data_IF_506331506143
#
_entry.id   IF_506331506143
#
_cell.length_a   1.000
_cell.length_b   1.000
_cell.length_c   1.000
_cell.angle_alpha   90.00
_cell.angle_beta   90.00
_cell.angle_gamma   90.00
#
_symmetry.space_group_name_H-M   'P 1'
#
loop_
_entity.id
_entity.type
_entity.pdbx_description
1 polymer ?
#
# COMPACT_ATOMS: atom_id res chain seq x y z
N UNK A 1 6.11 -0.83 -16.12
CA UNK A 1 6.21 -0.96 -17.75
C UNK A 1 5.11 0.24 -18.16
N UNK A 2 6.26 0.16 -20.10
CA UNK A 2 5.12 0.54 -21.04
C UNK A 2 3.62 -0.39 -21.72
N UNK A 3 2.87 0.20 -21.84
CA UNK A 3 1.96 -0.77 -22.76
C UNK A 3 2.89 -1.72 -23.36
N UNK A 4 3.44 -1.25 -24.27
CA UNK A 4 4.64 -2.30 -25.43
C UNK A 4 5.48 -2.81 -24.55
N UNK A 5 5.67 -2.41 -23.55
CA UNK A 5 6.80 -3.57 -22.98
C UNK A 5 8.23 -3.01 -23.47
N UNK A 6 8.50 -1.70 -24.17
CA UNK A 6 9.54 -1.23 -24.20
C UNK A 6 10.54 -0.90 -23.10
N UNK A 7 10.24 -0.80 -21.92
CA UNK A 7 11.14 -0.13 -20.88
C UNK A 7 9.95 -0.49 -19.09
N UNK A 8 11.06 -0.90 -18.17
CA UNK A 8 10.35 -0.68 -17.10
C UNK A 8 10.94 0.04 -16.24
N UNK A 9 10.74 0.71 -15.37
CA UNK A 9 10.48 1.97 -14.23
C UNK A 9 10.33 1.57 -13.32
N UNK A 10 11.52 2.42 -12.35
CA UNK A 10 10.98 2.01 -10.99
C UNK A 10 9.80 3.05 -10.49
N UNK A 11 9.00 2.70 -9.49
CA UNK A 11 7.85 3.91 -9.04
C UNK A 11 7.83 4.14 -7.71
N UNK A 12 8.76 3.00 -6.65
CA UNK A 12 8.98 2.94 -5.76
C UNK A 12 9.85 2.65 -4.75
N UNK A 13 10.41 3.08 -3.75
CA UNK A 13 11.76 2.61 -3.00
C UNK A 13 11.31 2.23 -1.44
N UNK A 14 12.36 1.02 -1.44
CA UNK A 14 12.26 0.69 -0.10
C UNK A 14 11.26 -0.77 0.29
N UNK A 15 10.37 -1.35 -0.35
CA UNK A 15 9.54 -2.30 -0.38
C UNK A 15 10.39 -3.32 -0.13
N UNK A 16 9.94 -4.53 0.65
CA UNK A 16 11.04 -5.59 0.84
C UNK A 16 10.27 -6.61 0.44
N UNK A 17 8.92 -7.28 0.36
CA UNK A 17 8.32 -8.38 -0.26
C UNK A 17 7.05 -7.99 -0.35
N UNK A 18 6.62 -7.69 -1.32
CA UNK A 18 5.23 -7.53 -1.87
C UNK A 18 4.93 -8.27 -2.27
N UNK A 19 3.37 -9.12 -2.22
CA UNK A 19 2.98 -10.34 -2.40
C UNK A 19 1.40 -10.12 -3.18
N UNK A 20 1.27 -8.66 -3.02
CA UNK A 20 -0.17 -8.33 -3.34
C UNK A 20 -0.45 -7.29 -3.86
N UNK A 21 -1.17 -6.36 -4.55
CA UNK A 21 -1.44 -5.15 -5.27
C UNK A 21 -2.81 -5.10 -5.48
N UNK A 22 -3.79 -3.66 -4.95
CA UNK A 22 -5.02 -3.38 -5.55
C UNK A 22 -4.89 -2.10 -5.81
N UNK A 23 -6.35 -1.81 -6.48
CA UNK A 23 -7.05 -0.28 -6.83
C UNK A 23 -8.09 0.09 -5.72
N UNK A 24 -7.74 1.37 -5.60
CA UNK A 24 -9.27 1.96 -4.81
C UNK A 24 -9.92 2.44 -5.55
N UNK A 25 -11.30 2.79 -5.19
CA UNK A 25 -12.30 3.50 -6.19
C UNK A 25 -11.95 5.16 -7.18
N UNK A 26 -10.77 5.27 -6.37
CA UNK A 26 -9.60 6.55 -6.62
C UNK A 26 -8.89 6.16 -8.03
N UNK A 27 -8.25 4.73 -8.00
CA UNK A 27 -7.26 4.92 -9.15
C UNK A 27 -6.01 4.70 -8.14
N UNK A 28 -5.67 4.66 -6.46
CA UNK A 28 -4.31 4.44 -6.23
C UNK A 28 -4.16 3.23 -5.91
N UNK A 29 -2.92 2.87 -6.41
CA UNK A 29 -2.17 1.80 -6.27
C UNK A 29 -1.59 1.45 -4.57
N UNK A 30 -2.29 -0.13 -3.94
CA UNK A 30 -2.19 -0.41 -2.69
C UNK A 30 -0.82 -1.52 -2.77
N UNK A 31 -0.08 -1.75 -1.95
CA UNK A 31 0.48 -3.11 -1.77
C UNK A 31 0.50 -3.67 -0.24
N UNK A 32 0.57 -5.05 -0.04
CA UNK A 32 0.83 -5.61 1.10
C UNK A 32 2.34 -6.04 0.74
N UNK A 33 3.12 -5.39 2.03
CA UNK A 33 4.68 -6.22 2.87
C UNK A 33 4.65 -6.59 3.76
N UNK A 34 5.91 -7.37 3.60
CA UNK A 34 6.09 -8.82 5.01
C UNK A 34 6.67 -8.22 6.03
N UNK A 35 7.26 -6.86 5.86
CA UNK A 35 7.88 -6.77 6.82
C UNK A 35 8.33 -5.24 7.67
N UNK A 36 7.53 -4.37 7.15
CA UNK A 36 7.84 -3.21 7.83
C UNK A 36 6.57 -2.38 7.90
N UNK A 37 5.28 -2.56 7.20
CA UNK A 37 3.99 -2.45 7.48
C UNK A 37 2.77 -2.84 6.44
N UNK A 38 1.88 -3.58 6.76
CA UNK A 38 1.44 -4.39 6.00
C UNK A 38 0.74 -3.75 4.74
N UNK A 39 0.45 -1.95 4.86
CA UNK A 39 -0.39 -1.75 3.68
C UNK A 39 0.54 -0.67 3.07
N UNK A 40 1.04 -0.28 1.97
CA UNK A 40 1.71 0.86 1.45
C UNK A 40 0.29 1.34 0.41
N UNK A 41 0.36 2.78 0.41
CA UNK A 41 -0.79 3.35 -1.10
C UNK A 41 0.70 3.52 -1.62
N UNK A 42 0.86 3.06 -2.88
CA UNK A 42 1.94 3.78 -3.92
C UNK A 42 2.06 4.76 -3.99
N UNK A 43 3.44 6.33 -3.85
CA UNK A 43 3.30 7.12 -4.41
C UNK A 43 4.99 7.10 -5.34
N UNK A 44 3.89 7.64 -6.26
CA UNK A 44 5.45 8.12 -7.33
C UNK A 44 7.11 8.54 -6.41
N UNK A 45 7.83 8.07 -6.93
CA UNK A 45 8.79 8.45 -6.60
C UNK A 45 9.31 8.01 -4.91
N UNK A 46 8.17 7.93 -3.87
CA UNK A 46 8.12 7.46 -2.37
C UNK A 46 9.26 6.76 -2.10
N UNK A 47 9.97 6.69 -1.30
CA UNK A 47 10.65 5.85 -0.31
C UNK A 47 10.23 5.51 0.97
N UNK A 48 9.71 3.87 1.22
CA UNK A 48 9.08 3.46 2.34
C UNK A 48 10.06 2.88 3.27
N UNK A 49 10.32 2.40 4.37
CA UNK A 49 11.25 2.29 5.55
C UNK A 49 11.26 0.92 5.52
N UNK A 50 12.72 0.43 5.05
CA UNK A 50 12.87 -1.19 4.74
C UNK A 50 14.48 -1.14 5.57
N UNK A 51 14.86 -2.39 6.54
CA UNK A 51 16.14 -2.90 6.49
C UNK A 51 16.79 -1.80 6.89
N UNK A 52 17.24 -0.56 7.74
CA UNK A 52 17.80 0.33 7.90
C UNK A 52 18.63 1.76 6.61
N UNK A 53 18.05 1.08 5.59
CA UNK A 53 17.98 1.96 4.36
C UNK A 53 17.36 3.16 4.76
N UNK A 54 17.71 4.34 3.81
CA UNK A 54 17.58 5.84 4.15
C UNK A 54 16.74 6.30 3.10
N UNK A 55 15.96 7.08 3.36
CA UNK A 55 15.08 7.59 2.80
C UNK A 55 16.03 9.12 1.46
N UNK A 56 15.23 9.74 0.68
CA UNK A 56 15.58 10.53 -0.19
C UNK A 56 16.30 11.89 0.21
N UNK A 57 16.85 11.87 1.55
CA UNK A 57 16.77 13.69 2.51
C UNK A 57 15.00 13.91 2.67
N UNK A 58 14.44 13.89 2.36
CA UNK A 58 13.49 14.80 2.28
C UNK A 58 11.97 13.78 3.19
N UNK A 59 12.10 12.45 3.76
CA UNK A 59 11.59 11.47 4.46
C UNK A 59 10.89 10.32 3.63
N UNK A 60 10.24 10.04 4.73
CA UNK A 60 9.37 8.43 4.20
C UNK A 60 8.30 9.03 3.77
N UNK A 61 7.83 8.03 2.67
CA UNK A 61 6.48 8.60 2.48
C UNK A 61 5.48 7.93 3.26
N UNK A 62 4.13 8.42 3.21
CA UNK A 62 3.05 8.50 4.27
C UNK A 62 2.96 7.33 4.37
N UNK A 63 2.41 6.48 6.10
CA UNK A 63 2.33 5.36 6.67
C UNK A 63 0.05 5.52 6.45
N UNK A 64 0.24 4.36 5.87
CA UNK A 64 -1.70 4.12 5.73
C UNK A 64 -2.06 3.36 6.86
N UNK A 65 -1.45 2.12 7.56
CA UNK A 65 -1.65 1.28 8.42
C UNK A 65 -0.66 2.16 9.94
N UNK A 66 -0.95 2.49 10.89
CA UNK A 66 -0.41 2.33 12.32
C UNK A 66 -0.41 1.09 12.89
N UNK A 67 -1.34 0.50 12.78
CA UNK A 67 -1.12 -1.10 13.85
C UNK A 67 -0.60 -2.03 12.91
N UNK A 68 0.34 -2.83 13.38
CA UNK A 68 1.04 -4.00 13.11
C UNK A 68 0.52 -4.98 13.01
N UNK A 69 0.56 -6.04 12.24
CA UNK A 69 -0.32 -7.37 12.58
C UNK A 69 0.80 -8.78 12.97
N UNK A 70 1.84 -8.46 13.42
CA UNK A 70 2.76 -8.87 14.11
C UNK A 70 3.10 -10.33 13.17
N UNK A 71 2.84 -10.16 12.33
CA UNK A 71 3.24 -11.59 11.18
C UNK A 71 3.96 -11.01 10.11
N UNK A 72 5.24 -11.55 9.27
CA UNK A 72 6.12 -11.73 8.60
C UNK A 72 5.27 -12.60 6.72
N UNK A 73 4.52 -12.83 6.96
CA UNK A 73 3.60 -13.55 5.92
C UNK A 73 2.23 -12.77 5.52
N UNK A 74 2.24 -11.78 5.23
CA UNK A 74 0.73 -10.88 4.70
C UNK A 74 1.30 -11.75 3.12
N UNK A 75 0.15 -11.52 2.62
CA UNK A 75 -0.28 -11.77 1.28
C UNK A 75 -1.60 -11.32 0.35
N UNK A 76 -2.06 -12.05 -0.64
CA UNK A 76 -3.36 -11.21 -1.10
C UNK A 76 -4.00 -9.47 0.06
N UNK A 77 -3.84 -9.02 -1.04
CA UNK A 77 -4.65 -7.66 -0.38
C UNK A 77 -5.77 -7.50 -1.73
N UNK A 78 -6.92 -7.04 -1.07
CA UNK A 78 -7.88 -6.45 -2.34
C UNK A 78 -8.86 -5.18 -1.42
N UNK A 79 -8.89 -4.71 -2.63
CA UNK A 79 -10.22 -3.52 -1.84
C UNK A 79 -11.88 -4.08 -2.25
N UNK A 80 -12.61 -3.84 -1.61
CA UNK A 80 -13.88 -4.37 -1.66
C UNK A 80 -14.75 -3.39 -1.86
N UNK A 81 -15.30 -2.98 -3.33
CA UNK A 81 -16.52 -2.57 -4.26
C UNK A 81 -17.83 -3.37 -3.98
N UNK A 82 -18.16 -4.50 -3.10
CA UNK A 82 -18.77 -5.60 -3.93
C UNK A 82 -20.45 -4.58 -2.46
N UNK A 83 -21.33 -4.72 -3.45
CA UNK A 83 -22.56 -4.53 -3.33
C UNK A 83 -23.37 -5.64 -2.51
N UNK A 84 -22.79 -6.84 -2.56
CA UNK A 84 -23.02 -7.85 -2.10
C UNK A 84 -22.79 -8.48 -0.78
N UNK A 85 -21.64 -7.53 -0.05
CA UNK A 85 -21.48 -7.22 1.47
C UNK A 85 -22.46 -6.02 2.15
N UNK A 86 -22.24 -6.51 3.12
CA UNK A 86 -22.86 -5.45 4.34
C UNK A 86 -22.07 -3.79 4.20
N UNK A 87 -22.81 -3.02 4.34
CA UNK A 87 -22.30 -1.90 4.03
C UNK A 87 -20.89 -1.31 4.80
N UNK A 88 -21.31 -1.90 5.99
CA UNK A 88 -19.72 -1.27 6.74
C UNK A 88 -18.17 -2.05 6.26
N UNK A 89 -18.20 -3.22 5.02
CA UNK A 89 -17.50 -4.04 4.57
C UNK A 89 -17.10 -2.97 3.09
N UNK A 90 -18.27 -2.21 3.01
CA UNK A 90 -17.73 -1.55 1.53
C UNK A 90 -16.33 -0.78 1.99
N UNK A 91 -15.71 -0.02 0.69
CA UNK A 91 -14.21 0.75 1.00
C UNK A 91 -13.52 -0.03 2.01
N UNK A 92 -13.42 -1.45 1.94
CA UNK A 92 -12.30 -1.82 3.06
C UNK A 92 -11.41 -2.37 2.17
N UNK A 93 -10.44 -2.35 2.68
CA UNK A 93 -8.81 -3.02 2.44
C UNK A 93 -9.04 -4.39 2.91
N UNK A 94 -9.05 -5.33 2.61
CA UNK A 94 -8.55 -6.93 3.24
C UNK A 94 -7.09 -7.16 2.52
N UNK A 95 -6.52 -7.96 3.91
CA UNK A 95 -5.43 -8.50 3.45
C UNK A 95 -5.20 -9.78 4.32
N UNK A 96 -4.98 -10.72 3.53
CA UNK A 96 -4.87 -12.27 3.80
C UNK A 96 -2.99 -12.30 5.09
N UNK A 97 -3.53 -12.93 6.12
CA UNK A 97 -2.23 -13.30 6.75
C UNK A 97 -1.47 -15.02 6.60
N UNK A 98 -0.65 -15.51 6.35
CA UNK A 98 -0.46 -17.03 5.82
C UNK A 98 0.20 -17.54 7.26
N UNK A 99 0.66 -16.83 7.87
CA UNK A 99 1.40 -17.24 8.91
C UNK A 99 0.14 -17.35 9.94
N UNK A 100 -0.97 -16.33 10.35
CA UNK A 100 -2.48 -16.96 11.22
C UNK A 100 -3.48 -17.37 10.32
N UNK A 101 -3.38 -17.50 9.39
CA UNK A 101 -4.17 -18.18 8.80
C UNK A 101 -5.69 -17.62 9.04
N UNK A 102 -5.44 -16.03 8.88
CA UNK A 102 -6.62 -15.07 9.12
C UNK A 102 -6.32 -14.14 7.55
N UNK A 103 -7.66 -13.25 8.00
CA UNK A 103 -7.95 -12.41 7.02
C UNK A 103 -8.38 -10.83 7.65
N UNK A 104 -7.70 -10.01 7.53
CA UNK A 104 -7.53 -8.32 8.62
C UNK A 104 -8.49 -7.41 7.18
N UNK A 105 -9.29 -6.95 7.67
CA UNK A 105 -10.09 -5.21 7.26
C UNK A 105 -8.83 -4.36 7.78
N UNK A 106 -9.06 -3.03 7.09
CA UNK A 106 -8.89 -2.10 7.32
C UNK A 106 -9.18 -1.06 6.32
N UNK A 107 -10.33 -0.06 6.68
CA UNK A 107 -11.00 1.10 5.94
C UNK A 107 -9.79 2.15 5.74
N UNK A 108 -9.74 1.90 4.75
CA UNK A 108 -8.81 3.53 4.06
C UNK A 108 -9.40 4.46 4.29
N UNK A 109 -8.68 5.74 4.99
CA UNK A 109 -9.80 7.09 5.36
C UNK A 109 -8.85 7.78 3.78
N UNK A 110 -9.08 7.96 2.93
CA UNK A 110 -8.57 8.21 1.52
C UNK A 110 -8.46 9.48 1.27
N UNK A 111 -7.77 10.46 2.30
CA UNK A 111 -8.01 11.69 2.12
C UNK A 111 -6.75 12.52 2.69
N UNK A 112 -5.53 11.91 3.62
CA UNK A 112 -5.06 12.39 3.74
C UNK A 112 -3.04 12.33 3.20
N UNK A 113 -3.30 11.25 2.53
CA UNK A 113 -1.47 10.64 1.27
C UNK A 113 -1.57 11.93 0.17
N UNK A 114 -2.88 12.07 -0.22
CA UNK A 114 -2.82 13.15 -1.94
C UNK A 114 -2.10 14.24 -2.02
N UNK A 115 -2.68 14.68 -0.73
CA UNK A 115 -2.42 16.20 -0.62
C UNK A 115 -0.96 17.12 -0.21
N UNK A 116 0.14 16.18 -0.21
CA UNK A 116 1.38 16.56 -0.14
C UNK A 116 1.99 16.80 -1.58
N UNK A 117 1.71 16.04 -1.94
CA UNK A 117 2.68 16.05 -3.53
C UNK A 117 2.45 17.21 -4.55
N UNK A 118 0.92 18.07 -4.17
CA UNK A 118 0.94 19.53 -5.07
C UNK A 118 1.48 20.61 -4.75
N UNK A 119 2.41 20.49 -2.88
CA UNK A 119 3.02 21.75 -3.01
C UNK A 119 4.91 21.66 -3.16
N UNK A 120 5.09 21.27 -3.98
CA UNK A 120 6.76 20.53 -4.09
C UNK A 120 6.89 21.19 -5.40
N UNK A 121 6.19 21.84 -6.42
CA UNK A 121 6.92 22.23 -7.84
C UNK A 121 6.72 24.24 -7.40
N UNK A 122 7.83 24.49 -7.02
CA UNK A 122 7.88 26.06 -7.38
C UNK A 122 8.93 26.14 -6.83
#
# INVERSE_FOLDING_TARGET
>A
MQPDGSSVQQFTFGQVNPFGMCLDSFGNFYTADCHSSPIYQLIRDAYYPSFGKPHDGIGFGPLVIRHNHDSTGLCGIVFNQSSHWPEEFRDNIFVGNVVTSRSTATRSTGAAAARRASRCRT
#
